data_IF_749874142640
#
_entry.id   IF_749874142640
#
_cell.length_a   1.000
_cell.length_b   1.000
_cell.length_c   1.000
_cell.angle_alpha   90.00
_cell.angle_beta   90.00
_cell.angle_gamma   90.00
#
_symmetry.space_group_name_H-M   'P 1'
#
loop_
_entity.id
_entity.type
_entity.pdbx_description
1 polymer ?
#
# COMPACT_ATOMS: atom_id res chain seq x y z
N UNK A 1 8.58 16.01 40.28
CA UNK A 1 9.32 15.03 39.29
C UNK A 1 7.92 14.40 38.64
N UNK A 2 7.05 15.17 37.75
CA UNK A 2 6.33 14.46 37.25
C UNK A 2 6.51 14.29 35.35
N UNK A 3 7.27 15.23 35.16
CA UNK A 3 8.17 15.55 33.79
C UNK A 3 8.17 14.16 32.78
N UNK A 4 8.93 13.82 33.82
CA UNK A 4 9.62 12.33 32.98
C UNK A 4 8.58 11.06 32.31
N UNK A 5 7.25 10.90 33.26
CA UNK A 5 6.39 10.04 33.33
C UNK A 5 5.71 10.44 32.06
N UNK A 6 5.27 11.79 31.87
CA UNK A 6 4.71 12.07 30.62
C UNK A 6 5.33 11.66 29.37
N UNK A 7 6.96 12.06 29.05
CA UNK A 7 7.39 11.75 28.11
C UNK A 7 7.61 10.34 27.57
N UNK A 8 7.71 9.53 28.66
CA UNK A 8 8.03 8.14 28.34
C UNK A 8 6.38 7.05 27.97
N UNK A 9 4.98 8.33 28.18
CA UNK A 9 3.96 7.44 27.87
C UNK A 9 3.45 8.09 26.24
N UNK A 10 4.33 9.65 26.20
CA UNK A 10 3.92 9.99 24.70
C UNK A 10 5.15 9.14 23.16
N UNK A 11 6.03 8.80 24.12
CA UNK A 11 7.21 7.84 23.59
C UNK A 11 6.44 6.30 23.04
N UNK A 12 5.46 5.72 23.76
CA UNK A 12 5.28 4.57 23.42
C UNK A 12 3.50 4.59 22.63
N UNK A 13 3.13 5.86 22.92
CA UNK A 13 1.97 6.23 22.17
C UNK A 13 2.09 6.72 20.82
N UNK A 14 3.60 6.92 20.32
CA UNK A 14 4.00 7.36 19.00
C UNK A 14 4.79 5.97 18.36
N UNK A 15 4.71 5.31 19.30
CA UNK A 15 5.17 3.84 18.09
C UNK A 15 3.98 3.34 18.02
N UNK A 16 3.00 3.12 18.61
CA UNK A 16 1.38 2.54 18.53
C UNK A 16 1.01 3.02 16.52
N UNK A 17 1.23 4.34 16.65
CA UNK A 17 0.89 5.07 16.09
C UNK A 17 1.01 4.74 14.55
N UNK A 18 2.84 5.08 15.10
CA UNK A 18 3.43 4.06 13.60
C UNK A 18 2.95 3.03 13.12
N UNK A 19 3.07 2.31 14.23
CA UNK A 19 2.21 0.87 13.76
C UNK A 19 1.17 0.66 13.30
N UNK A 20 0.18 1.35 13.45
CA UNK A 20 -0.95 1.40 12.86
C UNK A 20 -0.40 2.32 11.43
N UNK A 21 0.11 3.31 11.27
CA UNK A 21 0.57 3.73 9.88
C UNK A 21 0.94 2.91 8.74
N UNK A 22 2.06 2.31 9.47
CA UNK A 22 3.13 1.15 8.84
C UNK A 22 2.13 -0.10 7.94
N UNK A 23 0.95 -0.23 8.32
CA UNK A 23 0.16 -1.34 7.88
C UNK A 23 -1.05 -0.94 7.01
N UNK A 24 -0.93 0.56 6.65
CA UNK A 24 -1.72 0.98 5.59
C UNK A 24 -0.81 0.23 4.00
N UNK A 25 -1.52 0.27 3.24
CA UNK A 25 -0.97 -0.37 1.94
C UNK A 25 -0.94 0.90 1.37
N UNK A 26 -0.17 1.40 0.67
CA UNK A 26 0.30 2.91 -0.21
C UNK A 26 0.41 2.21 -1.89
N UNK A 27 0.17 3.31 -2.31
CA UNK A 27 0.29 3.22 -4.08
C UNK A 27 1.48 3.69 -4.52
N UNK A 28 2.11 2.51 -5.16
CA UNK A 28 3.88 3.33 -5.43
C UNK A 28 3.53 4.51 -6.67
N UNK A 29 2.43 4.78 -7.39
CA UNK A 29 2.39 5.45 -8.50
C UNK A 29 1.70 7.02 -7.88
N UNK A 30 0.77 6.47 -6.78
CA UNK A 30 0.41 8.29 -6.16
C UNK A 30 1.04 8.64 -4.83
N UNK A 31 1.03 7.46 -3.98
CA UNK A 31 2.04 7.72 -2.85
C UNK A 31 0.75 7.42 -1.94
N UNK A 32 -0.21 7.73 -1.89
CA UNK A 32 -1.90 7.78 -1.34
C UNK A 32 -2.01 6.44 -1.05
N UNK A 33 -2.76 6.04 0.15
CA UNK A 33 -3.30 5.17 0.76
C UNK A 33 -4.45 4.27 0.08
N UNK A 34 -4.05 3.21 0.09
CA UNK A 34 -5.14 2.47 -0.88
C UNK A 34 -6.25 1.73 0.20
N UNK A 35 -7.55 2.00 -0.81
CA UNK A 35 -9.03 0.67 -0.34
C UNK A 35 -8.43 -0.51 -0.31
N UNK A 36 -8.76 -1.23 1.10
CA UNK A 36 -8.75 -3.18 0.98
C UNK A 36 -9.31 -3.35 -0.20
N UNK A 37 -10.62 -2.99 -0.14
CA UNK A 37 -11.42 -3.62 -1.14
C UNK A 37 -11.20 -3.43 -2.76
N UNK A 38 -10.33 -2.63 -2.82
CA UNK A 38 -10.16 -2.01 -4.39
C UNK A 38 -8.51 -1.76 -4.44
N UNK A 39 -7.65 -2.92 -5.09
CA UNK A 39 -6.33 -2.47 -5.08
C UNK A 39 -5.67 -4.09 -6.69
N UNK A 40 -4.76 -3.35 -7.04
CA UNK A 40 -4.38 -4.13 -7.56
C UNK A 40 -3.02 -4.66 -6.98
N UNK A 41 -1.84 -5.64 -7.41
CA UNK A 41 -0.88 -5.93 -6.71
C UNK A 41 -0.16 -6.75 -7.51
N UNK A 42 1.51 -6.78 -7.13
CA UNK A 42 2.41 -7.63 -8.01
C UNK A 42 2.57 -8.91 -6.72
N UNK A 43 2.16 -10.30 -7.38
CA UNK A 43 2.49 -11.37 -6.37
C UNK A 43 3.36 -11.11 -6.54
N UNK A 44 4.76 -10.88 -7.26
CA UNK A 44 6.21 -11.10 -6.94
C UNK A 44 6.75 -10.10 -6.26
N UNK A 45 6.31 -8.75 -6.32
CA UNK A 45 6.90 -8.09 -5.80
C UNK A 45 6.46 -7.40 -4.61
N UNK A 46 5.50 -7.89 -4.10
CA UNK A 46 4.30 -7.68 -3.22
C UNK A 46 4.23 -5.64 -2.99
N UNK A 47 3.80 -5.34 -4.07
CA UNK A 47 3.55 -3.84 -4.40
C UNK A 47 2.34 -3.80 -4.43
N UNK A 48 1.82 -2.55 -3.75
CA UNK A 48 0.62 -1.99 -4.22
C UNK A 48 0.00 -1.09 -4.88
N UNK A 49 -1.35 -0.93 -5.64
CA UNK A 49 -1.68 -0.03 -6.81
C UNK A 49 -2.96 0.01 -6.40
N UNK A 50 -3.35 1.68 -6.35
CA UNK A 50 -5.07 1.78 -6.90
C UNK A 50 -5.20 0.92 -8.33
N UNK A 51 -6.38 0.40 -8.62
CA UNK A 51 -6.60 -0.12 -9.92
C UNK A 51 -7.08 1.42 -11.13
N UNK A 52 -7.16 1.87 -10.81
CA UNK A 52 -7.09 3.52 -11.32
C UNK A 52 -5.81 3.81 -12.03
N UNK A 53 -4.81 3.89 -10.85
CA UNK A 53 -3.18 3.89 -11.36
C UNK A 53 -3.07 2.55 -11.89
N UNK A 54 -3.08 1.51 -12.02
CA UNK A 54 -2.80 0.28 -12.64
C UNK A 54 -3.00 0.72 -14.42
N UNK A 55 -4.41 1.19 -14.44
CA UNK A 55 -5.43 1.69 -15.65
C UNK A 55 -4.84 2.10 -16.47
N UNK A 56 -4.58 3.29 -15.54
CA UNK A 56 -3.47 5.13 -16.57
C UNK A 56 -2.39 4.16 -16.52
N UNK A 57 -1.55 3.33 -15.60
CA UNK A 57 -0.41 2.93 -16.31
C UNK A 57 0.14 2.11 -17.74
N UNK A 58 -1.23 0.94 -17.46
CA UNK A 58 -1.24 0.29 -18.49
C UNK A 58 -1.53 1.00 -20.19
N UNK A 59 -2.46 1.74 -19.60
CA UNK A 59 -2.60 2.79 -20.86
C UNK A 59 -3.07 2.41 -22.52
N UNK A 60 -3.91 1.50 -22.00
CA UNK A 60 -4.42 0.56 -23.17
C UNK A 60 -3.32 -0.51 -23.84
N UNK A 61 -2.46 -0.87 -23.48
CA UNK A 61 -1.35 -1.65 -23.98
C UNK A 61 -1.83 -3.20 -23.91
N UNK A 62 -3.36 -3.63 -23.14
CA UNK A 62 -3.59 -4.77 -23.52
C UNK A 62 -2.91 -5.91 -22.14
N UNK A 63 -2.01 -5.68 -21.95
CA UNK A 63 -1.25 -6.27 -20.79
C UNK A 63 -1.10 -5.78 -19.14
N UNK A 64 -0.88 -6.29 -18.41
CA UNK A 64 -0.80 -6.06 -17.10
C UNK A 64 1.09 -5.84 -17.15
N UNK A 65 1.85 -4.73 -16.60
CA UNK A 65 3.37 -4.36 -16.58
C UNK A 65 3.22 -4.34 -14.79
N UNK A 66 4.29 -4.78 -14.49
CA UNK A 66 4.83 -4.25 -13.09
C UNK A 66 5.53 -3.34 -12.58
N UNK A 67 5.41 -1.82 -12.89
CA UNK A 67 6.41 -0.81 -12.99
C UNK A 67 7.74 -1.61 -12.16
N UNK A 68 7.68 -2.12 -10.61
CA UNK A 68 8.98 -2.21 -10.09
C UNK A 68 9.87 -3.72 -10.88
N UNK A 69 9.13 -4.64 -11.03
CA UNK A 69 10.01 -5.87 -11.82
C UNK A 69 9.98 -5.65 -13.56
N UNK A 70 9.14 -5.34 -13.59
CA UNK A 70 8.76 -4.61 -15.49
C UNK A 70 8.37 -6.44 -15.88
N UNK A 71 8.16 -7.24 -15.14
CA UNK A 71 6.95 -8.56 -15.59
C UNK A 71 5.95 -8.34 -15.82
N UNK A 72 5.16 -8.59 -17.22
CA UNK A 72 4.17 -9.34 -17.61
C UNK A 72 3.01 -10.21 -16.90
N UNK A 73 2.07 -9.73 -16.45
CA UNK A 73 0.99 -10.81 -16.15
C UNK A 73 1.27 -10.80 -14.35
N UNK A 74 1.96 -10.22 -13.86
CA UNK A 74 2.46 -10.24 -12.53
C UNK A 74 1.14 -9.91 -11.34
N UNK A 75 0.34 -9.04 -11.93
CA UNK A 75 -0.28 -8.10 -11.79
C UNK A 75 -2.15 -9.22 -11.33
N UNK A 76 -1.99 -9.00 -9.63
CA UNK A 76 -3.68 -9.72 -9.62
C UNK A 76 -4.26 -8.40 -8.66
N UNK A 77 -5.56 -8.80 -8.69
CA UNK A 77 -6.27 -7.84 -8.08
C UNK A 77 -7.23 -8.86 -6.68
N UNK A 78 -7.07 -8.40 -5.55
CA UNK A 78 -7.99 -9.40 -4.52
C UNK A 78 -9.33 -9.43 -4.76
N UNK A 79 -10.09 -10.43 -4.55
CA UNK A 79 -11.22 -11.07 -5.33
C UNK A 79 -11.66 -10.30 -3.89
N UNK A 80 -12.90 -9.82 -4.41
CA UNK A 80 -14.29 -9.72 -3.16
C UNK A 80 -14.68 -10.86 -2.99
N UNK A 81 -14.70 -11.39 -1.69
CA UNK A 81 -15.66 -12.71 -1.38
C UNK A 81 -16.81 -12.18 -0.98
N UNK A 82 -17.47 -11.90 -2.15
CA UNK A 82 -19.20 -11.97 -1.67
C UNK A 82 -19.64 -13.03 -0.70
#
# INVERSE_FOLDING_TARGET
>A
MNYIKECLINRRRIRELDTLLRNEKTCLICWDIIDINNYATCIICNIFLHKDCEERFRANKGYCKCPHCMQIGTMASPRAIE
#
